data_IF_684048153972
#
_entry.id   IF_684048153972
#
_cell.length_a   1.000
_cell.length_b   1.000
_cell.length_c   1.000
_cell.angle_alpha   90.00
_cell.angle_beta   90.00
_cell.angle_gamma   90.00
#
_symmetry.space_group_name_H-M   'P 1'
#
loop_
_entity.id
_entity.type
_entity.pdbx_description
1 polymer ?
#
# COMPACT_ATOMS: atom_id res chain seq x y z
N UNK A 1 5.21 -3.76 -21.22
CA UNK A 1 4.27 -3.13 -20.56
C UNK A 1 2.97 -4.28 -22.11
N UNK A 2 1.86 -4.66 -21.65
CA UNK A 2 0.87 -5.14 -22.49
C UNK A 2 0.32 -4.12 -23.35
N UNK A 3 0.78 -4.44 -25.13
CA UNK A 3 0.58 -3.06 -25.91
C UNK A 3 -1.45 -3.07 -25.93
N UNK A 4 -2.20 -4.29 -25.79
CA UNK A 4 -3.96 -4.06 -25.50
C UNK A 4 -4.13 -3.20 -24.71
N UNK A 5 -3.43 -2.51 -23.75
CA UNK A 5 -4.01 -2.02 -22.37
C UNK A 5 -5.08 -2.78 -22.03
N UNK A 6 -5.02 -2.34 -20.05
CA UNK A 6 -5.77 -3.13 -19.23
C UNK A 6 -7.15 -2.27 -19.19
N UNK A 7 -7.88 -3.03 -19.04
CA UNK A 7 -9.42 -2.44 -18.42
C UNK A 7 -9.09 -1.46 -16.85
N UNK A 8 -9.71 -0.25 -17.21
CA UNK A 8 -10.14 0.73 -16.05
C UNK A 8 -11.32 0.14 -15.53
N UNK A 9 -11.05 -0.09 -14.05
CA UNK A 9 -12.15 -0.81 -13.30
C UNK A 9 -13.23 0.37 -13.35
N UNK A 10 -14.26 -0.22 -13.71
CA UNK A 10 -15.69 0.58 -14.06
C UNK A 10 -15.89 1.71 -15.25
N UNK A 11 -14.69 1.65 -16.10
CA UNK A 11 -15.28 1.82 -17.22
C UNK A 11 -14.74 0.77 -18.08
N UNK A 12 -15.40 1.39 -19.66
CA UNK A 12 -14.70 0.32 -20.84
C UNK A 12 -13.53 0.85 -21.69
N UNK A 13 -13.30 1.76 -20.88
CA UNK A 13 -11.14 2.72 -21.41
C UNK A 13 -10.26 1.59 -21.54
N UNK A 14 -9.25 1.51 -22.16
CA UNK A 14 -7.71 0.47 -21.75
C UNK A 14 -6.79 1.58 -21.44
N UNK A 15 -6.56 1.35 -20.08
CA UNK A 15 -5.32 1.88 -19.94
C UNK A 15 -3.81 0.88 -20.47
N UNK A 16 -2.90 1.82 -21.11
CA UNK A 16 -1.34 1.34 -21.49
C UNK A 16 -0.60 1.85 -20.40
N UNK A 17 -0.17 1.18 -19.34
CA UNK A 17 0.90 1.76 -18.54
C UNK A 17 1.94 2.03 -18.94
N UNK A 18 3.04 2.71 -18.13
CA UNK A 18 3.88 3.21 -18.67
C UNK A 18 4.88 2.57 -17.21
N UNK A 19 6.42 3.19 -17.28
CA UNK A 19 7.34 3.02 -16.64
C UNK A 19 7.05 4.30 -15.24
N UNK A 20 6.22 5.21 -15.91
CA UNK A 20 6.57 6.45 -14.72
C UNK A 20 4.86 6.09 -13.88
N UNK A 21 4.18 5.25 -14.43
CA UNK A 21 2.54 5.35 -13.59
C UNK A 21 3.02 4.66 -12.36
N UNK A 22 4.14 3.97 -11.92
CA UNK A 22 4.45 3.26 -10.57
C UNK A 22 5.45 3.92 -10.41
N UNK A 23 6.32 4.32 -11.13
CA UNK A 23 7.78 4.90 -10.95
C UNK A 23 8.05 6.42 -10.69
N UNK A 24 8.20 6.86 -9.76
CA UNK A 24 8.09 8.18 -9.45
C UNK A 24 9.48 8.61 -8.78
N UNK A 25 10.43 9.30 -9.70
CA UNK A 25 11.74 9.86 -8.64
C UNK A 25 11.20 10.63 -7.59
N UNK A 26 11.81 10.83 -6.56
CA UNK A 26 11.78 11.66 -5.66
C UNK A 26 12.26 12.94 -5.28
N UNK A 27 12.04 13.87 -5.06
CA UNK A 27 12.28 15.36 -5.01
C UNK A 27 13.41 15.55 -5.27
N UNK A 28 14.88 15.08 -4.70
CA UNK A 28 16.05 14.92 -5.40
C UNK A 28 16.56 14.32 -6.38
N UNK A 29 15.68 13.80 -7.54
CA UNK A 29 15.83 12.68 -8.49
C UNK A 29 16.66 11.64 -8.61
N UNK A 30 17.18 11.58 -7.14
CA UNK A 30 17.99 10.31 -7.10
C UNK A 30 17.27 8.92 -6.95
N UNK A 31 16.43 8.75 -6.09
CA UNK A 31 15.80 7.52 -5.83
C UNK A 31 14.22 7.17 -6.48
N UNK A 32 13.81 6.59 -6.33
CA UNK A 32 12.19 6.02 -6.97
C UNK A 32 11.45 6.48 -5.49
N UNK A 33 10.78 7.28 -5.26
CA UNK A 33 9.53 6.66 -4.28
C UNK A 33 9.05 5.45 -4.61
N UNK A 34 8.66 5.05 -2.98
CA UNK A 34 7.64 3.60 -2.13
C UNK A 34 6.71 3.37 -3.16
N UNK A 35 6.53 2.56 -3.76
CA UNK A 35 5.52 2.06 -4.45
C UNK A 35 3.81 1.87 -3.27
N UNK A 36 3.23 2.21 -3.31
CA UNK A 36 2.17 2.11 -2.64
C UNK A 36 0.31 1.90 -3.16
N UNK A 37 -0.33 1.12 -2.42
CA UNK A 37 -1.38 0.79 -3.27
C UNK A 37 -2.67 1.84 -3.53
N UNK A 38 -2.81 2.77 -2.60
CA UNK A 38 -3.74 4.07 -3.38
C UNK A 38 -3.26 4.98 -4.38
N UNK A 39 -1.97 5.04 -4.66
CA UNK A 39 -1.65 5.66 -5.84
C UNK A 39 -1.56 5.06 -7.13
N UNK A 40 -0.80 3.63 -7.10
CA UNK A 40 -0.29 2.78 -8.23
C UNK A 40 -1.27 1.40 -8.31
N UNK A 41 -1.98 1.14 -7.83
CA UNK A 41 -2.97 -0.04 -7.82
C UNK A 41 -4.34 -0.10 -7.39
N UNK A 42 -4.77 1.08 -7.20
CA UNK A 42 -5.93 0.59 -6.71
C UNK A 42 -7.30 1.49 -7.52
N UNK A 43 -6.62 2.02 -9.02
CA UNK A 43 -7.73 2.11 -10.16
C UNK A 43 -8.05 1.14 -10.82
N UNK A 44 -7.36 0.15 -10.89
CA UNK A 44 -7.52 -1.31 -11.87
C UNK A 44 -7.44 -2.92 -10.88
N UNK A 45 -7.19 -2.12 -9.78
CA UNK A 45 -7.34 -2.84 -8.09
C UNK A 45 -8.38 -2.49 -7.06
N UNK A 46 -9.62 -2.01 -7.50
CA UNK A 46 -10.23 -1.38 -6.11
C UNK A 46 -10.61 -2.26 -5.30
N UNK A 47 -10.69 -1.95 -4.09
CA UNK A 47 -11.32 -3.01 -3.10
C UNK A 47 -12.70 -2.28 -2.55
N UNK A 48 -13.19 -2.67 -4.07
CA UNK A 48 -14.46 -2.47 -3.80
C UNK A 48 -15.42 -3.71 -2.76
N UNK A 49 -16.32 -2.65 -2.27
CA UNK A 49 -17.15 -3.62 -1.42
C UNK A 49 -18.73 -2.80 -1.55
N UNK A 50 -19.90 -3.79 -1.65
CA UNK A 50 -21.07 -3.37 -2.08
C UNK A 50 -22.19 -3.51 -0.84
N UNK A 51 -23.36 -2.63 -0.97
CA UNK A 51 -24.08 -2.99 -0.35
C UNK A 51 -24.96 -4.45 -0.64
N UNK A 52 -25.20 -5.57 0.01
CA UNK A 52 -25.94 -6.67 0.09
C UNK A 52 -27.15 -6.40 0.04
N UNK A 53 -28.60 -7.33 -0.48
CA UNK A 53 -29.76 -7.57 -0.48
C UNK A 53 -30.48 -6.95 -1.82
N UNK A 54 -31.80 -7.29 -1.21
CA UNK A 54 -32.34 -6.08 -2.61
C UNK A 54 -32.59 -5.02 -1.87
N UNK A 55 -32.61 -3.78 -3.45
CA UNK A 55 -32.67 -2.45 -2.99
C UNK A 55 -33.50 -2.33 -3.79
N UNK A 56 -34.99 -1.66 -3.39
CA UNK A 56 -35.91 -1.10 -4.08
C UNK A 56 -36.04 0.63 -4.56
N UNK A 57 -35.68 0.96 -3.35
CA UNK A 57 -35.78 2.84 -3.35
C UNK A 57 -34.30 3.07 -4.54
N UNK A 58 -34.91 4.02 -5.60
CA UNK A 58 -34.09 4.43 -6.19
C UNK A 58 -32.68 5.43 -5.65
N UNK A 59 -33.11 6.01 -4.57
CA UNK A 59 -32.04 7.02 -4.29
C UNK A 59 -31.26 6.21 -3.16
N UNK A 60 -31.25 5.15 -2.06
CA UNK A 60 -30.68 4.08 -1.95
C UNK A 60 -29.74 3.39 -3.13
N UNK A 61 -30.61 3.03 -4.05
CA UNK A 61 -29.29 2.37 -5.14
C UNK A 61 -28.51 3.09 -5.71
N UNK A 62 -28.73 4.37 -5.89
CA UNK A 62 -27.73 5.12 -6.42
C UNK A 62 -26.56 5.45 -5.28
N UNK A 63 -27.58 5.57 -3.89
CA UNK A 63 -26.10 5.49 -2.91
C UNK A 63 -25.04 4.07 -2.39
N UNK A 64 -26.05 2.96 -3.09
CA UNK A 64 -25.40 1.62 -3.43
C UNK A 64 -24.24 1.66 -3.83
N UNK A 65 -24.62 2.20 -5.34
CA UNK A 65 -23.03 2.57 -6.29
C UNK A 65 -22.69 3.57 -6.03
N UNK A 66 -22.36 4.61 -5.48
CA UNK A 66 -21.77 5.50 -5.01
C UNK A 66 -20.83 4.64 -3.75
N UNK A 67 -21.46 3.87 -2.72
CA UNK A 67 -20.57 2.86 -1.67
C UNK A 67 -19.66 1.82 -2.36
N UNK A 68 -20.39 1.19 -3.17
CA UNK A 68 -19.70 0.60 -4.04
C UNK A 68 -18.28 1.16 -4.53
N UNK A 69 -18.13 2.15 -5.25
CA UNK A 69 -17.22 3.19 -6.08
C UNK A 69 -16.18 3.31 -4.97
N UNK A 70 -16.53 3.78 -3.91
CA UNK A 70 -15.01 3.80 -2.93
C UNK A 70 -15.09 2.73 -2.19
N UNK A 71 -13.52 2.72 -2.68
CA UNK A 71 -12.96 1.37 -2.15
C UNK A 71 -12.60 1.11 -0.76
N UNK A 72 -12.99 0.22 -0.12
CA UNK A 72 -12.26 -0.01 1.14
C UNK A 72 -10.88 0.49 1.46
N UNK A 73 -10.46 0.77 2.91
CA UNK A 73 -9.45 1.52 3.61
C UNK A 73 -8.47 0.56 3.49
N UNK A 74 -7.11 0.77 2.88
CA UNK A 74 -5.74 0.13 2.95
C UNK A 74 -4.40 0.49 3.54
N UNK A 75 -5.00 0.14 5.06
CA UNK A 75 -3.99 0.72 6.15
C UNK A 75 -2.69 0.04 5.62
N UNK A 76 -1.39 1.67 5.63
CA UNK A 76 -0.22 1.54 5.79
C UNK A 76 0.42 1.19 6.89
N UNK A 77 0.33 1.72 8.23
CA UNK A 77 0.72 2.01 9.67
C UNK A 77 1.34 0.89 9.69
N UNK A 78 2.19 0.22 11.01
CA UNK A 78 2.72 -1.08 11.06
C UNK A 78 2.04 -1.65 12.30
N UNK A 79 1.01 -0.59 12.77
CA UNK A 79 0.00 -1.36 13.44
C UNK A 79 -1.55 -1.58 13.23
N UNK A 80 -1.97 -1.06 11.77
CA UNK A 80 -3.16 -1.00 11.05
C UNK A 80 -3.80 -2.48 10.17
N UNK A 81 -4.63 -3.06 10.04
CA UNK A 81 -5.13 -4.14 10.06
C UNK A 81 -6.19 -4.34 9.57
N UNK A 82 -6.39 -5.82 9.30
CA UNK A 82 -7.88 -6.15 9.22
C UNK A 82 -9.10 -5.30 10.25
N UNK A 83 -8.83 -5.60 11.27
CA UNK A 83 -9.31 -4.95 12.65
C UNK A 83 -9.84 -3.03 12.06
N UNK A 84 -9.05 -2.28 11.35
CA UNK A 84 -8.94 -1.02 10.87
C UNK A 84 -10.26 -1.40 9.97
N UNK A 85 -9.80 -1.47 9.20
CA UNK A 85 -10.77 -1.85 7.97
C UNK A 85 -12.13 -2.65 8.22
N UNK A 86 -12.38 -3.26 8.98
CA UNK A 86 -13.67 -4.15 9.14
C UNK A 86 -13.94 -2.62 10.16
N UNK A 87 -13.56 -1.78 11.14
CA UNK A 87 -14.04 -1.18 11.77
C UNK A 87 -14.70 -0.15 11.41
N UNK A 88 -14.03 0.46 10.08
CA UNK A 88 -14.34 1.64 8.79
C UNK A 88 -15.57 1.24 8.14
N UNK A 89 -15.58 -0.39 7.79
CA UNK A 89 -16.54 -0.33 7.27
C UNK A 89 -18.08 -0.65 7.86
N UNK A 90 -18.01 -1.23 9.58
CA UNK A 90 -18.98 -1.18 10.08
C UNK A 90 -19.62 0.62 9.98
N UNK A 91 -19.16 1.58 10.26
CA UNK A 91 -19.04 2.40 10.40
C UNK A 91 -19.76 2.76 8.80
N UNK A 92 -19.43 2.71 7.95
CA UNK A 92 -20.04 3.03 6.37
C UNK A 92 -21.55 2.42 6.17
N UNK A 93 -21.54 1.13 6.64
CA UNK A 93 -22.97 0.09 6.65
C UNK A 93 -23.95 1.03 8.01
N UNK A 94 -23.25 1.06 9.10
CA UNK A 94 -24.28 1.84 10.20
C UNK A 94 -24.96 2.87 9.33
N UNK A 95 -23.78 4.13 8.51
CA UNK A 95 -24.20 5.69 8.06
C UNK A 95 -25.20 4.95 7.02
N UNK A 96 -24.85 4.42 6.52
CA UNK A 96 -26.04 3.46 5.16
C UNK A 96 -27.29 3.43 5.20
N UNK A 97 -27.67 2.27 6.82
CA UNK A 97 -28.70 1.96 7.02
C UNK A 97 -29.76 3.25 7.56
N UNK A 98 -28.80 4.28 8.57
CA UNK A 98 -29.48 5.28 9.13
C UNK A 98 -29.90 6.13 8.18
N UNK A 99 -29.48 6.13 6.64
CA UNK A 99 -29.91 7.38 5.94
C UNK A 99 -30.82 6.45 4.94
N UNK A 100 -30.79 5.08 4.62
CA UNK A 100 -31.91 3.93 4.36
C UNK A 100 -32.29 3.50 4.81
N UNK A 101 -33.04 3.66 6.09
CA UNK A 101 -34.04 2.68 6.67
C UNK A 101 -34.69 1.39 6.20
N UNK A 102 -35.04 1.76 4.61
CA UNK A 102 -35.87 0.94 4.13
C UNK A 102 -35.07 -0.38 3.32
N UNK A 103 -33.82 -0.25 3.62
CA UNK A 103 -33.06 -1.67 3.36
C UNK A 103 -33.18 -2.27 3.86
N UNK A 104 -33.24 -2.41 5.63
CA UNK A 104 -33.44 -3.16 6.56
C UNK A 104 -35.23 -4.09 6.94
N UNK A 105 -36.21 -3.05 6.54
CA UNK A 105 -37.19 -3.05 7.37
C UNK A 105 -38.05 -3.91 6.15
N UNK A 106 -37.72 -4.33 5.15
CA UNK A 106 -38.79 -4.78 3.64
C UNK A 106 -39.28 -6.49 4.47
N UNK A 107 -38.45 -6.92 5.60
CA UNK A 107 -38.78 -8.96 5.85
C UNK A 107 -40.18 -8.65 6.66
N UNK A 108 -40.14 -7.72 7.00
CA UNK A 108 -41.44 -7.64 7.83
C UNK A 108 -43.05 -7.57 7.03
N UNK A 109 -42.94 -7.30 5.57
CA UNK A 109 -44.23 -7.05 5.07
C UNK A 109 -44.69 -8.62 4.38
N UNK A 110 -43.80 -9.76 3.88
CA UNK A 110 -43.75 -10.73 3.29
C UNK A 110 -44.20 -11.42 4.47
N UNK A 111 -44.97 -11.70 5.80
CA UNK A 111 -45.14 -12.33 6.90
C UNK A 111 -46.59 -12.61 6.89
N UNK A 112 -47.05 -11.80 6.67
CA UNK A 112 -48.47 -11.33 6.56
C UNK A 112 -49.08 -12.68 5.57
N UNK A 113 -48.91 -13.63 5.88
CA UNK A 113 -49.80 -15.00 5.17
C UNK A 113 -50.72 -14.63 6.08
N UNK A 114 -51.75 -14.94 5.43
CA UNK A 114 -53.50 -15.73 6.52
C UNK A 114 -53.32 -16.71 6.63
N UNK A 115 -52.95 -16.58 8.07
CA UNK A 115 -53.02 -18.15 9.23
C UNK A 115 -54.29 -18.98 8.43
N UNK A 116 -53.56 -20.41 7.70
CA UNK A 116 -54.55 -21.60 7.75
C UNK A 116 -55.32 -21.99 9.02
N UNK A 117 -56.25 -22.30 8.90
CA UNK A 117 -57.07 -22.92 10.29
C UNK A 117 -56.39 -24.41 11.07
N UNK A 118 -55.65 -24.59 11.92
CA UNK A 118 -55.47 -25.36 12.00
C UNK A 118 -53.97 -25.94 12.70
N UNK A 119 -53.12 -24.94 12.03
CA UNK A 119 -51.44 -25.14 12.22
C UNK A 119 -51.01 -24.25 13.69
N UNK A 120 -50.21 -24.73 14.45
CA UNK A 120 -49.82 -23.95 15.59
C UNK A 120 -48.74 -22.74 15.10
N UNK A 121 -48.86 -22.17 15.67
CA UNK A 121 -48.19 -20.46 15.25
C UNK A 121 -47.28 -20.47 15.34
N UNK A 122 -45.75 -20.69 14.62
CA UNK A 122 -44.72 -20.39 14.48
C UNK A 122 -44.53 -19.53 15.66
N UNK A 123 -43.44 -19.80 16.47
CA UNK A 123 -42.70 -19.23 17.39
C UNK A 123 -42.06 -17.80 17.22
N UNK A 124 -42.58 -17.09 16.77
CA UNK A 124 -42.28 -15.55 16.14
C UNK A 124 -40.83 -15.65 16.65
N UNK A 125 -39.80 -15.36 16.02
CA UNK A 125 -38.51 -15.35 15.67
C UNK A 125 -38.20 -13.36 16.72
N UNK A 126 -37.76 -13.02 17.61
CA UNK A 126 -37.95 -11.91 18.01
C UNK A 126 -37.49 -11.08 17.20
N UNK A 127 -38.63 -10.05 16.40
CA UNK A 127 -38.27 -8.93 15.95
C UNK A 127 -37.71 -8.31 14.44
N UNK A 128 -37.88 -7.86 14.32
CA UNK A 128 -37.50 -7.00 12.77
C UNK A 128 -36.11 -7.14 12.85
N UNK A 129 -35.08 -7.06 12.30
CA UNK A 129 -33.51 -7.00 12.25
C UNK A 129 -33.43 -5.91 12.19
N UNK A 130 -32.69 -5.02 13.47
CA UNK A 130 -32.24 -3.81 13.78
C UNK A 130 -31.17 -3.49 12.57
N UNK A 131 -31.02 -2.02 12.52
CA UNK A 131 -30.34 -1.26 11.53
C UNK A 131 -28.68 -1.86 12.07
N UNK A 132 -28.99 -2.25 13.33
CA UNK A 132 -27.51 -2.86 14.03
C UNK A 132 -27.32 -4.17 13.22
N UNK A 133 -27.78 -5.12 13.47
CA UNK A 133 -28.04 -6.14 12.73
C UNK A 133 -27.69 -6.64 11.24
N UNK A 134 -28.68 -5.53 10.79
CA UNK A 134 -28.36 -5.37 9.30
C UNK A 134 -26.80 -5.27 8.66
N UNK A 135 -26.23 -4.25 9.61
CA UNK A 135 -24.86 -3.71 9.49
C UNK A 135 -24.11 -4.66 9.56
N UNK A 136 -24.07 -5.32 10.72
CA UNK A 136 -23.29 -6.56 11.17
C UNK A 136 -23.34 -7.53 10.07
N UNK A 137 -24.54 -8.14 9.38
CA UNK A 137 -24.65 -9.34 8.46
C UNK A 137 -24.12 -8.70 7.21
N UNK A 138 -23.79 -7.43 6.71
CA UNK A 138 -23.38 -6.58 5.30
C UNK A 138 -21.99 -6.91 5.87
N UNK A 139 -21.33 -6.69 6.84
CA UNK A 139 -19.83 -6.82 7.43
C UNK A 139 -19.33 -8.05 7.28
N UNK A 140 -19.96 -8.86 7.97
CA UNK A 140 -19.62 -10.41 8.03
C UNK A 140 -19.05 -10.98 6.20
N UNK A 141 -20.37 -10.45 5.63
CA UNK A 141 -20.33 -10.37 4.01
C UNK A 141 -19.17 -9.80 3.08
N UNK A 142 -18.97 -8.80 3.39
CA UNK A 142 -17.78 -7.77 2.86
C UNK A 142 -16.29 -8.01 3.28
N UNK A 143 -16.33 -8.61 4.51
CA UNK A 143 -15.21 -9.39 5.24
C UNK A 143 -15.11 -10.62 4.79
N UNK A 144 -15.70 -11.44 4.39
CA UNK A 144 -15.19 -12.41 3.69
C UNK A 144 -14.91 -12.77 2.16
N UNK A 145 -15.93 -11.17 1.64
CA UNK A 145 -15.21 -10.93 -0.03
C UNK A 145 -13.92 -10.44 0.13
N UNK A 146 -13.50 -9.98 1.02
CA UNK A 146 -12.63 -8.69 1.43
C UNK A 146 -11.25 -10.06 1.63
N UNK A 147 -11.51 -10.76 2.80
CA UNK A 147 -10.37 -10.85 3.43
C UNK A 147 -10.06 -12.91 3.07
N UNK A 148 -10.69 -13.03 2.60
CA UNK A 148 -10.79 -14.19 2.21
C UNK A 148 -10.80 -14.91 0.37
N UNK A 149 -11.20 -13.88 -0.27
CA UNK A 149 -11.82 -13.55 -1.46
C UNK A 149 -10.04 -13.71 -2.60
N UNK A 150 -10.12 -14.05 -3.48
CA UNK A 150 -8.60 -14.01 -4.46
C UNK A 150 -8.64 -12.57 -4.46
N UNK A 151 -9.59 -11.86 -5.43
CA UNK A 151 -9.30 -10.69 -5.18
C UNK A 151 -9.40 -9.38 -4.44
N UNK A 152 -9.57 -9.98 -2.92
CA UNK A 152 -9.40 -9.03 -2.04
C UNK A 152 -7.93 -8.91 -1.05
N UNK A 153 -7.74 -8.74 -0.13
CA UNK A 153 -6.35 -9.04 0.55
C UNK A 153 -5.51 -9.87 0.17
N UNK A 154 -6.10 -10.99 -0.19
CA UNK A 154 -5.09 -12.24 -0.53
C UNK A 154 -4.41 -11.79 -1.64
N UNK A 155 -4.67 -11.46 -2.50
CA UNK A 155 -4.32 -10.83 -4.20
C UNK A 155 -3.07 -10.22 -4.03
N UNK A 156 -2.52 -9.54 -3.09
CA UNK A 156 -0.96 -9.30 -2.48
C UNK A 156 -0.24 -9.71 -1.34
N UNK A 157 -1.11 -9.71 -0.04
CA UNK A 157 -0.84 -9.94 0.94
C UNK A 157 -0.86 -11.57 1.29
N UNK A 158 0.36 -12.41 1.82
CA UNK A 158 -0.05 -13.58 2.76
C UNK A 158 -0.28 -13.83 3.88
N UNK A 159 -0.64 -14.82 3.69
CA UNK A 159 -1.85 -15.06 4.92
C UNK A 159 -0.43 -15.47 5.95
N UNK A 160 -0.63 -14.70 7.27
CA UNK A 160 0.52 -15.35 8.39
C UNK A 160 -0.40 -15.88 9.33
N UNK A 161 -1.58 -15.95 9.60
CA UNK A 161 -2.78 -16.54 10.59
C UNK A 161 -4.44 -16.48 9.87
N UNK A 162 -4.75 -17.21 9.89
CA UNK A 162 -6.39 -17.55 9.26
C UNK A 162 -7.19 -17.08 10.33
N UNK A 163 -8.26 -16.83 9.59
CA UNK A 163 -9.65 -16.24 10.27
C UNK A 163 -10.08 -17.14 11.41
N UNK A 164 -10.77 -17.33 12.01
CA UNK A 164 -11.54 -18.33 13.50
C UNK A 164 -13.14 -17.31 13.77
N UNK A 165 -13.78 -18.27 13.12
CA UNK A 165 -15.18 -18.06 12.97
C UNK A 165 -15.89 -18.37 14.66
N UNK A 166 -15.11 -19.18 15.44
CA UNK A 166 -15.14 -19.28 16.44
C UNK A 166 -14.76 -18.58 17.79
N UNK A 167 -13.74 -18.09 17.40
CA UNK A 167 -13.00 -16.53 18.45
C UNK A 167 -13.26 -15.42 17.55
N UNK A 168 -14.40 -15.15 16.82
CA UNK A 168 -14.29 -14.05 15.81
C UNK A 168 -12.71 -13.26 15.67
N UNK A 169 -11.82 -14.14 15.46
CA UNK A 169 -10.20 -13.45 14.79
C UNK A 169 -9.90 -13.49 13.81
N UNK A 170 -9.62 -12.21 13.41
CA UNK A 170 -9.72 -11.57 12.25
C UNK A 170 -8.02 -12.33 11.97
N UNK A 171 -8.15 -12.70 10.41
CA UNK A 171 -6.97 -13.25 9.84
C UNK A 171 -5.77 -12.34 9.92
N UNK A 172 -4.44 -12.41 10.07
CA UNK A 172 -3.25 -11.93 9.97
C UNK A 172 -2.60 -11.88 8.27
N UNK A 173 -2.19 -10.43 7.66
CA UNK A 173 -1.41 -10.41 6.92
C UNK A 173 -0.07 -9.96 6.66
N UNK A 174 0.82 -10.78 6.33
CA UNK A 174 2.26 -10.25 5.86
C UNK A 174 2.06 -9.38 4.93
N UNK A 175 3.03 -7.92 5.02
CA UNK A 175 3.19 -6.90 3.80
C UNK A 175 4.03 -7.58 2.89
N UNK A 176 3.66 -7.21 1.61
CA UNK A 176 4.46 -7.87 0.42
C UNK A 176 5.83 -7.73 0.60
N UNK A 177 6.69 -8.03 -0.37
CA UNK A 177 8.41 -7.73 0.12
C UNK A 177 8.68 -6.72 -1.09
N UNK A 178 8.15 -5.80 -1.23
CA UNK A 178 8.44 -4.84 -1.84
C UNK A 178 9.45 -3.69 -1.48
N UNK A 179 10.50 -4.02 -1.88
CA UNK A 179 11.80 -3.27 -1.25
C UNK A 179 11.70 -1.29 -1.34
N UNK A 180 11.65 -0.88 -0.56
CA UNK A 180 11.57 0.64 -0.64
C UNK A 180 13.22 1.38 -1.08
N UNK A 181 14.02 0.70 -1.21
CA UNK A 181 15.35 1.00 -1.59
C UNK A 181 16.29 -0.58 -2.04
N UNK A 182 16.34 0.00 -3.24
CA UNK A 182 17.76 -1.22 -4.15
C UNK A 182 19.05 -0.52 -3.39
N UNK A 183 20.09 -1.49 -3.63
CA UNK A 183 21.66 -1.04 -3.00
C UNK A 183 21.55 0.22 -2.24
N UNK A 184 21.38 -0.21 -0.88
CA UNK A 184 21.24 0.79 0.32
C UNK A 184 22.26 1.09 0.49
N UNK A 185 23.76 0.76 -0.02
CA UNK A 185 25.02 1.19 0.24
C UNK A 185 25.52 2.44 -0.89
N UNK A 186 24.80 2.60 -1.98
CA UNK A 186 25.22 3.09 -3.02
C UNK A 186 24.27 4.02 -3.66
N UNK A 187 24.95 4.83 -4.41
CA UNK A 187 24.22 6.47 -5.01
C UNK A 187 23.83 5.66 -6.06
N UNK A 188 22.64 6.56 -6.87
CA UNK A 188 22.63 6.58 -8.07
C UNK A 188 21.43 7.40 -8.23
N UNK A 189 21.46 8.21 -9.21
CA UNK A 189 20.73 9.58 -9.46
C UNK A 189 20.18 8.95 -10.86
N UNK A 190 18.47 8.96 -11.07
CA UNK A 190 17.53 8.58 -12.18
C UNK A 190 17.73 10.03 -13.08
N UNK A 191 17.81 11.09 -12.00
CA UNK A 191 18.11 12.14 -12.97
C UNK A 191 19.15 12.94 -13.77
N UNK A 192 20.16 12.49 -13.20
CA UNK A 192 21.38 12.39 -14.27
C UNK A 192 21.35 11.51 -15.46
N UNK A 193 20.74 10.37 -15.39
CA UNK A 193 20.83 9.15 -16.35
C UNK A 193 19.08 9.32 -17.17
N UNK A 194 18.39 10.51 -16.62
CA UNK A 194 16.78 10.45 -17.46
C UNK A 194 17.12 10.49 -18.91
N UNK A 195 18.40 10.57 -19.54
CA UNK A 195 17.96 10.94 -21.40
C UNK A 195 18.43 9.59 -21.45
N UNK A 196 18.69 8.83 -20.84
CA UNK A 196 18.22 7.02 -21.22
C UNK A 196 16.86 6.65 -21.25
N UNK A 197 16.92 5.59 -21.94
CA UNK A 197 15.77 4.50 -22.31
C UNK A 197 15.92 4.11 -20.96
N UNK A 198 14.38 3.54 -20.05
CA UNK A 198 14.89 2.94 -18.65
C UNK A 198 15.26 1.60 -19.12
N UNK A 199 15.20 0.87 -19.95
CA UNK A 199 15.04 -0.45 -20.51
C UNK A 199 17.08 -1.19 -20.85
N UNK A 200 17.30 -0.06 -20.86
CA UNK A 200 19.04 -0.17 -21.56
C UNK A 200 19.54 -0.30 -19.91
N UNK A 201 19.28 -0.33 -18.85
CA UNK A 201 19.68 -0.38 -17.42
C UNK A 201 18.73 -1.62 -16.82
N UNK A 202 17.29 -1.76 -16.96
CA UNK A 202 15.92 -2.70 -16.98
C UNK A 202 15.95 -3.65 -18.17
N UNK A 203 17.01 -4.63 -18.66
CA UNK A 203 16.08 -4.86 -20.23
C UNK A 203 15.24 -6.04 -19.98
N UNK A 204 14.69 -6.70 -18.87
CA UNK A 204 14.18 -7.82 -18.78
C UNK A 204 12.65 -6.70 -18.67
N UNK A 205 12.23 -5.62 -18.30
CA UNK A 205 11.48 -5.23 -17.57
C UNK A 205 10.57 -4.95 -18.50
N UNK A 206 10.29 -5.18 -20.00
CA UNK A 206 9.34 -5.11 -20.86
C UNK A 206 8.98 -6.54 -21.02
N UNK A 207 9.27 -7.52 -20.43
CA UNK A 207 8.93 -9.38 -20.68
C UNK A 207 8.82 -9.75 -19.27
N UNK A 208 9.22 -9.45 -17.83
CA UNK A 208 8.72 -9.91 -16.74
C UNK A 208 6.93 -9.49 -16.79
N UNK A 209 6.61 -10.99 -15.81
CA UNK A 209 5.20 -10.80 -15.51
C UNK A 209 4.75 -10.96 -14.32
N UNK A 210 6.25 -11.29 -13.37
CA UNK A 210 6.02 -11.68 -11.84
C UNK A 210 6.65 -10.52 -10.59
N UNK A 211 5.65 -10.46 -9.89
CA UNK A 211 6.53 -9.18 -8.86
C UNK A 211 7.95 -10.19 -8.04
N UNK A 212 7.99 -11.44 -8.40
CA UNK A 212 9.23 -12.00 -7.76
C UNK A 212 10.47 -11.94 -8.68
N UNK A 213 10.54 -11.35 -10.15
CA UNK A 213 11.17 -11.11 -10.73
C UNK A 213 12.05 -9.73 -10.35
N UNK A 214 13.23 -10.01 -9.84
CA UNK A 214 14.12 -8.55 -9.68
C UNK A 214 14.96 -8.18 -10.92
N UNK A 215 14.35 -7.41 -11.14
CA UNK A 215 15.28 -6.27 -12.61
C UNK A 215 16.09 -6.04 -12.53
N UNK A 216 17.16 -5.82 -10.93
CA UNK A 216 18.05 -4.51 -10.70
C UNK A 216 18.68 -4.74 -11.93
N UNK A 217 19.59 -3.60 -12.68
CA UNK A 217 20.85 -4.08 -13.15
C UNK A 217 22.22 -4.30 -12.41
N UNK A 218 22.64 -5.13 -13.25
CA UNK A 218 24.03 -5.39 -12.70
C UNK A 218 25.10 -4.26 -13.04
N UNK A 219 26.32 -4.56 -12.33
CA UNK A 219 27.37 -3.58 -12.63
C UNK A 219 27.66 -3.38 -13.79
N UNK A 220 27.78 -4.29 -14.26
CA UNK A 220 28.32 -4.18 -16.13
C UNK A 220 27.05 -2.92 -17.12
N UNK A 221 26.05 -2.91 -16.38
CA UNK A 221 25.01 -1.78 -17.40
C UNK A 221 25.91 -0.70 -16.63
N UNK A 222 26.68 -0.54 -15.49
CA UNK A 222 27.10 0.76 -14.86
C UNK A 222 28.53 0.89 -15.91
N UNK A 223 29.29 -0.20 -16.15
CA UNK A 223 29.93 -0.12 -16.36
C UNK A 223 30.53 0.16 -18.12
N UNK A 224 29.48 0.05 -18.61
CA UNK A 224 29.03 0.54 -20.44
C UNK A 224 29.72 2.11 -20.71
N UNK A 225 29.29 2.67 -19.26
CA UNK A 225 29.47 4.03 -19.25
C UNK A 225 30.93 4.44 -18.35
N UNK A 226 30.88 4.26 -17.58
CA UNK A 226 31.72 4.00 -15.90
C UNK A 226 32.69 3.39 -15.96
N UNK A 227 33.99 3.08 -16.96
CA UNK A 227 35.00 2.18 -17.86
C UNK A 227 36.43 3.14 -17.87
N UNK A 228 36.08 4.32 -17.87
CA UNK A 228 37.72 5.31 -18.06
C UNK A 228 37.84 5.18 -19.36
N UNK A 229 36.96 4.60 -20.21
CA UNK A 229 37.27 4.72 -21.83
C UNK A 229 36.65 5.65 -22.21
N UNK A 230 35.63 5.55 -22.05
CA UNK A 230 34.46 6.81 -22.84
C UNK A 230 34.51 7.91 -22.22
N UNK A 231 34.55 9.33 -22.61
CA UNK A 231 34.59 10.47 -22.19
C UNK A 231 33.20 10.84 -21.28
N UNK A 232 32.99 11.47 -20.31
CA UNK A 232 31.66 12.22 -19.21
C UNK A 232 31.14 11.16 -18.03
N UNK A 233 31.79 9.68 -17.91
CA UNK A 233 31.24 9.47 -16.44
C UNK A 233 33.06 8.95 -16.02
N UNK A 234 32.26 10.09 -14.52
CA UNK A 234 33.37 9.54 -13.86
C UNK A 234 33.47 7.90 -13.03
N UNK A 235 34.85 7.36 -12.74
CA UNK A 235 34.84 5.90 -12.84
C UNK A 235 35.71 5.83 -10.46
N UNK A 236 35.58 7.18 -9.92
CA UNK A 236 35.92 6.87 -8.74
C UNK A 236 34.49 5.93 -7.52
N UNK A 237 35.32 5.20 -6.82
CA UNK A 237 34.84 4.76 -5.71
C UNK A 237 33.36 5.24 -5.22
N UNK A 238 33.93 6.23 -4.95
CA UNK A 238 32.78 7.24 -4.06
C UNK A 238 31.81 7.53 -4.65
N UNK A 239 31.85 7.57 -6.34
CA UNK A 239 30.67 8.04 -7.36
C UNK A 239 29.41 7.02 -7.39
N UNK A 240 29.85 6.22 -6.69
CA UNK A 240 28.64 4.94 -6.90
C UNK A 240 28.19 4.25 -5.29
N UNK A 241 29.51 4.28 -4.67
CA UNK A 241 29.39 3.79 -3.26
C UNK A 241 29.40 5.01 -1.91
N UNK A 242 28.54 5.24 -1.03
CA UNK A 242 28.41 5.80 -0.30
C UNK A 242 29.45 5.64 1.07
N UNK A 243 30.52 5.69 1.69
CA UNK A 243 31.20 5.63 2.85
C UNK A 243 30.79 6.75 3.82
N UNK A 244 31.09 6.22 4.95
CA UNK A 244 30.89 7.22 6.12
C UNK A 244 29.30 8.06 6.36
N UNK A 245 27.98 7.49 5.72
CA UNK A 245 26.94 8.01 5.92
C UNK A 245 26.36 8.43 6.90
N UNK A 246 26.32 9.89 7.44
CA UNK A 246 25.73 10.29 8.80
C UNK A 246 24.77 9.19 9.36
N UNK A 247 25.00 8.47 10.61
CA UNK A 247 23.76 7.91 11.52
C UNK A 247 22.49 8.95 11.53
N UNK A 248 21.56 8.97 11.41
CA UNK A 248 20.47 9.74 11.86
C UNK A 248 20.42 9.36 13.55
N UNK A 249 21.09 9.95 14.12
CA UNK A 249 20.70 10.35 15.70
C UNK A 249 22.31 10.64 16.55
N UNK A 250 22.38 11.85 16.63
CA UNK A 250 23.59 12.49 17.37
C UNK A 250 23.47 13.73 17.70
N UNK A 251 22.27 13.96 19.25
CA UNK A 251 22.52 15.31 19.56
C UNK A 251 23.91 15.47 20.35
N UNK A 252 24.70 16.07 19.73
CA UNK A 252 25.96 16.13 20.59
C UNK A 252 26.02 17.76 20.15
N UNK A 253 26.05 18.65 21.38
CA UNK A 253 26.50 20.11 20.60
C UNK A 253 27.79 20.42 20.05
N UNK A 254 27.74 20.54 18.72
CA UNK A 254 28.91 20.74 17.93
C UNK A 254 29.98 22.22 18.07
N UNK A 255 29.56 22.56 19.34
CA UNK A 255 29.72 24.63 19.37
C UNK A 255 31.56 24.72 19.89
N UNK A 256 31.93 23.38 20.09
CA UNK A 256 33.18 23.53 20.54
C UNK A 256 34.61 23.71 19.80
N UNK A 257 35.27 24.73 20.17
CA UNK A 257 36.68 25.02 18.99
C UNK A 257 37.58 23.61 19.49
N UNK A 258 38.53 23.58 18.48
CA UNK A 258 39.46 22.81 18.73
C UNK A 258 40.15 22.94 19.95
N UNK A 259 40.40 24.22 20.07
CA UNK A 259 41.25 24.36 21.50
C UNK A 259 40.40 23.74 22.78
N UNK A 260 38.96 24.18 22.69
CA UNK A 260 38.14 23.55 24.06
C UNK A 260 38.18 21.70 23.65
N UNK A 261 38.16 21.34 22.57
CA UNK A 261 38.30 19.86 22.35
C UNK A 261 39.39 19.56 23.21
N UNK A 262 40.79 20.22 22.85
CA UNK A 262 42.10 19.98 23.41
C UNK A 262 42.19 20.34 24.86
N UNK A 263 41.08 21.24 25.35
CA UNK A 263 41.34 21.36 26.84
C UNK A 263 40.15 20.67 27.25
N UNK A 264 39.70 19.52 26.94
CA UNK A 264 38.39 18.57 27.44
C UNK A 264 37.16 18.99 27.29
N UNK A 265 36.73 19.50 26.94
CA UNK A 265 35.53 19.77 26.38
C UNK A 265 34.71 19.56 24.63
N UNK A 266 33.35 18.88 24.90
CA UNK A 266 33.06 17.97 24.16
C UNK A 266 33.71 16.91 23.76
N UNK A 267 34.21 15.84 24.76
CA UNK A 267 34.43 14.63 25.08
C UNK A 267 32.77 14.14 25.23
N UNK A 268 32.66 13.05 24.25
CA UNK A 268 31.53 12.59 24.18
C UNK A 268 30.78 12.50 25.33
N UNK A 269 30.11 12.38 26.08
CA UNK A 269 29.38 11.15 26.95
C UNK A 269 30.07 9.93 26.73
N UNK A 270 30.16 9.47 27.19
CA UNK A 270 31.38 7.76 26.88
C UNK A 270 31.14 7.65 25.59
N UNK A 271 29.56 7.23 25.28
CA UNK A 271 29.12 6.97 24.02
C UNK A 271 29.07 7.46 22.46
N UNK A 272 29.63 8.36 22.46
CA UNK A 272 29.56 9.13 21.18
C UNK A 272 30.97 10.01 20.25
N UNK A 273 32.14 9.35 20.21
CA UNK A 273 33.36 10.37 19.79
C UNK A 273 34.37 9.32 18.82
N UNK A 274 34.48 9.86 17.91
CA UNK A 274 35.68 9.14 16.90
C UNK A 274 36.92 10.12 15.96
N UNK A 275 38.00 9.38 16.02
CA UNK A 275 39.32 10.11 16.00
C UNK A 275 39.18 10.98 14.23
N UNK A 276 40.06 12.17 13.84
CA UNK A 276 39.97 12.74 13.00
C UNK A 276 41.52 12.45 12.11
N UNK A 277 41.56 12.80 10.16
CA UNK A 277 42.88 12.70 10.13
C UNK A 277 43.11 13.79 9.11
N UNK A 278 44.34 13.73 8.87
CA UNK A 278 45.02 15.85 8.37
C UNK A 278 44.40 16.25 6.95
N UNK A 279 44.25 17.43 6.29
CA UNK A 279 44.04 18.14 5.24
C UNK A 279 45.52 18.18 4.59
N UNK A 280 46.01 18.52 2.92
CA UNK A 280 46.47 19.52 2.60
C UNK A 280 46.18 19.94 1.61
N UNK A 281 46.29 21.40 1.15
CA UNK A 281 46.14 21.97 0.39
C UNK A 281 47.82 22.19 -0.54
N UNK A 282 47.21 22.64 -1.84
CA UNK A 282 48.39 22.87 -3.06
C UNK A 282 48.32 23.81 -3.80
N UNK A 283 49.33 24.82 -4.11
CA UNK A 283 49.15 26.39 -4.55
C UNK A 283 48.82 25.69 -5.65
#
# INVERSE_FOLDING_TARGET
MNPKGLLVAGSLDRKTLRCTDCHQTDDAGRYMRPINYPTHCRECHPLNVRVFGTINELAASEAADQFRNEPAAHPNGPREGPDTVRAILRDRFLQFVEQFPSVHSERTRSEKGQPLPGRPKPTAAPNGRSAADWAEQQLSEASRLLFEGAGGCRYCHRVTAESSPETDQLPRFALPKINSRWFPHSVFSHERHRSLDCRQCHAQSAESRLTSDVLMPTIQSCQQCHNGKTQGARTDCVECHAYHAPHESRDSPRDLTIQDFLRGQGAPTPDKAHPLPPLIQTP
#
